data_IF_883380381550
#
_entry.id   IF_883380381550
#
_cell.length_a   1.000
_cell.length_b   1.000
_cell.length_c   1.000
_cell.angle_alpha   90.00
_cell.angle_beta   90.00
_cell.angle_gamma   90.00
#
_symmetry.space_group_name_H-M   'P 1'
#
loop_
_entity.id
_entity.type
_entity.pdbx_description
1 polymer ?
#
# COMPACT_ATOMS: atom_id res chain seq x y z
N UNK A 1 38.85 11.32 -14.61
CA UNK A 1 38.03 9.97 -14.16
C UNK A 1 36.69 10.49 -13.64
N UNK A 2 35.43 10.21 -14.65
CA UNK A 2 34.14 10.64 -13.90
C UNK A 2 33.15 9.64 -13.37
N UNK A 3 33.19 9.17 -12.05
CA UNK A 3 32.19 8.07 -11.82
C UNK A 3 31.17 8.63 -11.91
N UNK A 4 29.97 8.18 -12.65
CA UNK A 4 28.73 8.40 -12.38
C UNK A 4 28.04 7.42 -11.65
N UNK A 5 28.07 8.07 -10.23
CA UNK A 5 27.50 7.34 -9.34
C UNK A 5 25.71 7.65 -9.27
N UNK A 6 25.01 6.67 -9.96
CA UNK A 6 23.08 7.13 -10.25
C UNK A 6 22.84 7.07 -9.10
N UNK A 7 21.41 7.98 -8.92
CA UNK A 7 20.58 7.88 -7.53
C UNK A 7 20.04 6.61 -7.65
N UNK A 8 20.18 5.61 -7.03
CA UNK A 8 19.42 4.45 -6.81
C UNK A 8 19.81 3.75 -5.29
N UNK A 9 19.84 4.82 -4.36
CA UNK A 9 19.55 4.21 -2.17
C UNK A 9 18.58 5.03 -1.75
N UNK A 10 17.93 4.91 -1.38
CA UNK A 10 16.54 5.69 -0.22
C UNK A 10 15.90 6.58 -0.46
N UNK A 11 14.66 5.97 -1.22
CA UNK A 11 13.33 6.55 -0.86
C UNK A 11 13.10 5.77 0.75
N UNK A 12 14.09 6.44 1.81
CA UNK A 12 13.34 6.22 3.05
C UNK A 12 13.97 7.64 3.66
N UNK A 13 13.22 8.90 3.48
CA UNK A 13 13.53 9.93 3.81
C UNK A 13 12.35 10.79 4.08
N UNK A 14 11.74 10.20 5.67
CA UNK A 14 11.93 11.12 6.86
C UNK A 14 11.44 12.08 7.10
N UNK A 15 10.41 12.26 7.73
CA UNK A 15 9.38 13.89 8.10
C UNK A 15 10.27 14.91 8.60
N UNK A 16 10.67 14.19 9.16
CA UNK A 16 11.83 15.04 10.09
C UNK A 16 12.49 16.17 9.26
N UNK A 17 12.72 16.41 8.32
CA UNK A 17 13.89 17.15 7.70
C UNK A 17 12.97 18.45 6.78
N UNK A 18 11.59 18.38 6.48
CA UNK A 18 10.89 19.13 5.76
C UNK A 18 10.93 20.37 7.01
N UNK A 19 10.55 20.52 8.01
CA UNK A 19 10.61 21.62 9.62
C UNK A 19 11.39 22.86 9.04
N UNK A 20 12.64 22.09 9.27
CA UNK A 20 13.79 23.10 9.33
C UNK A 20 13.68 24.27 8.24
N UNK A 21 12.89 24.63 7.28
CA UNK A 21 12.99 25.64 6.17
C UNK A 21 11.70 26.47 6.67
N UNK A 22 10.58 25.65 7.37
CA UNK A 22 9.64 26.59 7.59
C UNK A 22 9.68 27.52 8.41
N UNK A 23 10.85 27.17 9.28
CA UNK A 23 10.73 28.25 10.55
C UNK A 23 11.58 29.79 10.71
N UNK A 24 11.34 29.92 9.05
CA UNK A 24 12.42 31.19 8.79
C UNK A 24 11.49 32.53 7.90
N UNK A 25 9.66 32.16 8.18
CA UNK A 25 8.97 33.33 7.84
C UNK A 25 7.68 33.03 9.15
N UNK A 26 8.02 34.09 10.12
CA UNK A 26 6.99 34.41 10.31
C UNK A 26 5.31 35.41 9.73
N UNK A 27 4.62 34.16 10.22
CA UNK A 27 3.32 34.53 10.03
C UNK A 27 2.36 33.15 10.35
N UNK A 28 2.19 33.95 12.08
CA UNK A 28 0.59 33.58 12.48
C UNK A 28 -0.08 32.61 12.39
N UNK A 29 0.32 31.98 13.10
CA UNK A 29 -1.09 30.46 13.86
C UNK A 29 -0.12 29.84 15.19
N UNK A 30 -0.43 29.96 16.40
CA UNK A 30 -0.54 29.11 17.69
C UNK A 30 -2.40 28.76 17.38
N UNK A 31 -2.12 27.39 17.85
CA UNK A 31 -3.44 27.09 18.46
C UNK A 31 -3.81 25.81 17.97
N UNK A 32 -4.36 24.27 18.67
CA UNK A 32 -3.74 22.93 18.54
C UNK A 32 -4.95 22.48 17.78
N UNK A 33 -4.69 22.23 16.71
CA UNK A 33 -5.51 21.58 15.49
C UNK A 33 -5.62 19.66 15.96
N UNK A 34 -4.68 19.73 16.71
CA UNK A 34 -4.12 17.79 17.32
C UNK A 34 -5.07 17.45 17.38
N UNK A 35 -5.46 18.18 18.92
CA UNK A 35 -6.81 17.71 19.61
C UNK A 35 -8.21 17.66 19.44
N UNK A 36 -8.09 18.68 18.15
CA UNK A 36 -9.86 18.93 17.48
C UNK A 36 -9.79 17.78 16.05
N UNK A 37 -8.50 17.47 16.00
CA UNK A 37 -8.73 16.44 14.76
C UNK A 37 -8.60 14.72 15.47
N UNK A 38 -7.77 14.54 16.23
CA UNK A 38 -7.69 13.47 16.92
C UNK A 38 -8.92 13.51 17.91
N UNK A 39 -9.73 14.09 18.13
CA UNK A 39 -11.22 14.04 18.94
C UNK A 39 -12.33 13.58 17.86
N UNK A 40 -11.95 14.58 16.69
CA UNK A 40 -13.33 14.31 15.17
C UNK A 40 -12.94 13.08 15.03
N UNK A 41 -11.70 12.17 14.76
CA UNK A 41 -11.03 10.95 14.20
C UNK A 41 -11.57 10.02 15.43
N UNK A 42 -11.56 10.07 16.28
CA UNK A 42 -11.87 9.41 17.63
C UNK A 42 -13.51 9.43 17.65
N UNK A 43 -14.42 10.20 17.83
CA UNK A 43 -15.68 10.54 17.37
C UNK A 43 -15.95 9.82 16.21
N UNK A 44 -15.71 9.98 14.84
CA UNK A 44 -16.16 9.44 13.49
C UNK A 44 -15.51 8.07 13.91
N UNK A 45 -14.61 7.98 14.67
CA UNK A 45 -13.94 5.89 14.88
C UNK A 45 -15.07 5.33 15.55
N UNK A 46 -15.50 5.65 16.80
CA UNK A 46 -16.78 5.55 17.70
C UNK A 46 -17.81 5.36 16.82
N UNK A 47 -18.52 6.50 16.00
CA UNK A 47 -19.58 6.34 15.26
C UNK A 47 -19.77 4.97 14.35
N UNK A 48 -18.66 4.74 13.51
CA UNK A 48 -18.84 3.64 12.82
C UNK A 48 -19.07 2.25 12.87
N UNK A 49 -18.28 1.50 14.11
CA UNK A 49 -18.64 0.49 14.17
C UNK A 49 -18.85 -0.48 15.79
N UNK A 50 -19.61 -0.36 16.50
CA UNK A 50 -20.27 -1.24 17.72
C UNK A 50 -21.38 -2.43 18.10
N UNK A 51 -22.54 -1.21 17.41
CA UNK A 51 -23.86 -2.06 17.63
C UNK A 51 -24.16 -2.68 16.50
N UNK A 52 -23.28 -2.26 15.32
CA UNK A 52 -23.66 -3.22 13.72
C UNK A 52 -23.34 -3.72 13.65
N UNK A 53 -22.44 -4.64 13.94
CA UNK A 53 -21.04 -5.83 13.62
C UNK A 53 -22.01 -7.11 13.70
N UNK A 54 -23.29 -6.89 14.47
CA UNK A 54 -24.01 -8.28 15.24
C UNK A 54 -25.42 -8.15 14.16
N UNK A 55 -25.61 -7.25 13.27
CA UNK A 55 -26.54 -7.52 12.28
C UNK A 55 -25.98 -8.48 10.81
N UNK A 56 -27.09 -9.47 10.82
CA UNK A 56 -26.49 -10.68 9.58
C UNK A 56 -26.20 -10.02 8.50
N UNK A 57 -26.91 -8.96 8.33
CA UNK A 57 -26.68 -8.53 6.62
C UNK A 57 -25.63 -6.74 7.08
N UNK A 58 -24.91 -6.78 7.94
CA UNK A 58 -23.29 -6.08 8.07
C UNK A 58 -22.47 -7.41 8.17
N UNK A 59 -22.92 -8.62 8.44
CA UNK A 59 -21.83 -9.21 8.63
C UNK A 59 -21.63 -9.72 6.54
N UNK A 60 -22.52 -9.81 6.20
CA UNK A 60 -22.07 -9.80 4.79
C UNK A 60 -21.59 -8.53 3.75
N UNK A 61 -22.24 -7.40 4.31
CA UNK A 61 -21.24 -6.47 3.89
C UNK A 61 -20.21 -6.20 4.58
N UNK A 62 -19.31 -6.86 5.40
CA UNK A 62 -18.20 -6.97 6.04
C UNK A 62 -17.52 -7.86 5.04
N UNK A 63 -17.93 -8.81 4.91
CA UNK A 63 -16.74 -9.72 4.45
C UNK A 63 -16.79 -9.46 2.86
N UNK A 64 -17.82 -8.85 1.82
CA UNK A 64 -17.91 -8.80 0.67
C UNK A 64 -17.07 -7.29 0.68
N UNK A 65 -16.50 -6.32 1.41
CA UNK A 65 -15.89 -5.18 1.35
C UNK A 65 -14.55 -5.87 2.00
N UNK A 66 -14.49 -6.64 2.61
CA UNK A 66 -12.99 -7.40 3.58
C UNK A 66 -12.27 -7.95 1.99
N UNK A 67 -13.12 -8.69 1.44
CA UNK A 67 -12.38 -9.48 -0.16
C UNK A 67 -12.33 -8.44 -1.11
N UNK A 68 -12.76 -6.83 -1.25
CA UNK A 68 -12.15 -6.13 -1.95
C UNK A 68 -10.92 -5.21 -1.46
N UNK A 69 -11.08 -5.45 0.07
CA UNK A 69 -9.86 -5.10 0.46
C UNK A 69 -8.60 -5.74 -0.16
N UNK A 70 -8.74 -6.55 0.82
CA UNK A 70 -8.02 -8.34 0.20
C UNK A 70 -7.20 -8.46 -1.07
N UNK A 71 -7.81 -8.08 -2.06
CA UNK A 71 -7.73 -8.06 -3.66
C UNK A 71 -7.22 -6.82 -4.28
N UNK A 72 -7.32 -5.80 -3.66
CA UNK A 72 -6.94 -4.42 -3.78
C UNK A 72 -5.48 -4.35 -3.77
N UNK A 73 -5.23 -4.85 -1.92
CA UNK A 73 -3.78 -5.44 -0.97
C UNK A 73 -2.65 -6.82 -2.52
N UNK A 74 -3.67 -7.15 -2.73
CA UNK A 74 -3.24 -8.22 -3.69
C UNK A 74 -2.45 -7.82 -5.03
N UNK A 75 -3.41 -7.01 -5.67
CA UNK A 75 -3.19 -6.48 -6.72
C UNK A 75 -2.09 -5.47 -6.42
N UNK A 76 -2.37 -4.59 -5.33
CA UNK A 76 -0.65 -4.16 -5.36
C UNK A 76 0.52 -4.94 -5.20
N UNK A 77 0.46 -5.84 -4.37
CA UNK A 77 1.85 -6.63 -3.93
C UNK A 77 2.14 -7.25 -5.35
N UNK A 78 0.57 -8.20 -5.92
CA UNK A 78 1.16 -8.65 -7.55
C UNK A 78 2.20 -7.87 -8.00
N UNK A 79 1.70 -6.52 -8.31
CA UNK A 79 2.02 -5.20 -9.42
C UNK A 79 3.76 -5.02 -8.64
N UNK A 80 3.92 -4.85 -7.77
CA UNK A 80 5.43 -4.23 -7.23
C UNK A 80 5.98 -5.37 -7.05
N UNK A 81 5.90 -6.82 -7.42
CA UNK A 81 6.39 -7.86 -7.10
C UNK A 81 7.05 -8.11 -9.15
N UNK A 82 6.19 -7.96 -9.24
CA UNK A 82 6.20 -8.52 -11.12
C UNK A 82 6.78 -7.55 -11.77
N UNK A 83 6.43 -5.92 -11.51
CA UNK A 83 7.49 -4.93 -11.94
C UNK A 83 9.13 -5.10 -11.70
N UNK A 84 9.24 -5.21 -10.20
CA UNK A 84 10.63 -5.71 -10.43
C UNK A 84 11.50 -6.59 -10.99
N UNK A 85 10.87 -7.33 -11.12
CA UNK A 85 11.14 -8.83 -11.83
C UNK A 85 11.32 -8.54 -13.69
N UNK A 86 9.95 -7.70 -13.94
CA UNK A 86 9.89 -8.27 -15.70
C UNK A 86 10.41 -7.11 -16.22
N UNK A 87 10.43 -5.43 -15.42
CA UNK A 87 10.85 -4.13 -16.16
C UNK A 87 12.02 -4.10 -15.77
N UNK A 88 12.86 -3.53 -16.57
CA UNK A 88 14.23 -3.41 -16.31
C UNK A 88 14.72 -2.04 -16.51
N UNK A 89 13.98 -1.24 -17.43
CA UNK A 89 14.47 0.19 -17.87
C UNK A 89 12.98 0.99 -17.63
N UNK A 90 12.61 1.66 -18.54
CA UNK A 90 11.18 2.92 -18.86
C UNK A 90 10.62 2.21 -19.53
N UNK A 91 9.46 1.59 -19.90
CA UNK A 91 8.64 0.75 -21.05
C UNK A 91 8.21 2.11 -21.75
N UNK A 92 7.90 1.61 -22.44
CA UNK A 92 7.50 2.48 -24.07
C UNK A 92 6.31 3.04 -23.24
N UNK A 93 5.32 3.53 -24.53
CA UNK A 93 4.27 3.53 -24.42
C UNK A 93 3.17 2.20 -24.43
N UNK A 94 4.06 1.16 -25.09
CA UNK A 94 3.53 -0.59 -24.42
C UNK A 94 4.48 -1.30 -24.11
N UNK A 95 4.30 -2.49 -23.33
CA UNK A 95 5.02 -3.52 -22.84
C UNK A 95 5.34 -4.20 -24.24
N UNK A 96 6.38 -4.54 -24.18
CA UNK A 96 7.59 -5.45 -25.54
C UNK A 96 6.66 -6.85 -25.37
N UNK A 97 6.85 -7.79 -25.92
CA UNK A 97 6.18 -9.00 -26.12
C UNK A 97 6.68 -9.76 -25.12
N UNK A 98 8.12 -9.46 -24.79
CA UNK A 98 8.90 -10.32 -23.80
C UNK A 98 8.72 -9.60 -22.34
N UNK A 99 8.09 -8.71 -21.68
CA UNK A 99 7.63 -7.74 -20.34
C UNK A 99 6.31 -8.21 -20.09
N UNK A 100 5.54 -8.68 -21.35
CA UNK A 100 3.81 -8.73 -21.33
C UNK A 100 3.94 -10.56 -21.05
N UNK A 101 4.88 -11.17 -21.88
CA UNK A 101 4.90 -12.52 -21.44
C UNK A 101 5.45 -12.62 -19.91
N UNK A 102 6.46 -12.20 -19.52
CA UNK A 102 6.77 -11.82 -18.13
C UNK A 102 5.94 -11.80 -17.41
N UNK A 103 4.99 -10.57 -17.17
CA UNK A 103 4.51 -9.74 -16.61
C UNK A 103 3.14 -11.21 -16.52
N UNK A 104 2.68 -11.41 -17.10
CA UNK A 104 2.07 -12.82 -17.21
C UNK A 104 2.20 -14.09 -16.03
N UNK A 105 3.08 -14.56 -16.82
CA UNK A 105 4.09 -15.43 -15.74
C UNK A 105 4.30 -15.13 -14.77
N UNK A 106 4.81 -13.79 -14.51
CA UNK A 106 5.20 -13.92 -12.71
C UNK A 106 3.52 -13.88 -12.03
N UNK A 107 2.50 -13.29 -12.55
CA UNK A 107 1.51 -13.11 -11.78
C UNK A 107 0.79 -14.48 -11.30
N UNK A 108 0.82 -15.50 -12.53
CA UNK A 108 0.63 -16.69 -11.75
C UNK A 108 1.03 -17.39 -11.33
N UNK A 109 2.51 -17.51 -11.25
CA UNK A 109 3.44 -18.03 -10.28
C UNK A 109 3.30 -17.34 -8.45
N UNK A 110 3.24 -16.41 -8.48
CA UNK A 110 2.70 -15.50 -7.58
C UNK A 110 1.76 -15.85 -6.63
N UNK A 111 0.89 -16.02 -7.47
CA UNK A 111 -0.58 -16.64 -6.75
C UNK A 111 -0.54 -18.02 -6.67
N UNK A 112 -0.06 -18.72 -7.70
CA UNK A 112 0.31 -20.44 -7.26
C UNK A 112 0.60 -20.84 -6.12
N UNK A 113 2.24 -19.32 -5.67
CA UNK A 113 2.81 -20.00 -4.81
C UNK A 113 2.11 -19.66 -3.48
N UNK A 114 1.06 -18.25 -3.60
CA UNK A 114 0.55 -17.71 -2.51
C UNK A 114 -0.20 -18.48 -2.16
N UNK A 115 -1.06 -19.45 -2.87
CA UNK A 115 -2.00 -20.89 -2.52
C UNK A 115 -1.58 -21.84 -1.64
N UNK A 116 -0.61 -22.34 -2.37
CA UNK A 116 0.39 -23.20 -1.57
C UNK A 116 0.95 -22.89 -0.50
N UNK A 117 1.39 -21.73 0.10
CA UNK A 117 1.62 -21.37 0.93
C UNK A 117 0.79 -21.38 2.59
N UNK A 118 -0.33 -20.75 2.12
CA UNK A 118 -1.49 -20.63 2.68
C UNK A 118 -1.87 -22.32 2.77
N UNK A 119 -2.30 -23.32 2.13
CA UNK A 119 -2.96 -24.47 2.35
C UNK A 119 -1.39 -24.93 3.33
N UNK A 120 -0.42 -24.91 3.25
CA UNK A 120 0.68 -25.09 4.13
C UNK A 120 0.49 -24.90 5.62
N UNK A 121 0.41 -23.65 5.96
CA UNK A 121 -0.11 -22.81 7.26
C UNK A 121 -1.00 -23.69 7.46
N UNK A 122 -2.35 -24.10 6.93
CA UNK A 122 -3.63 -24.58 7.14
C UNK A 122 -3.07 -26.14 7.65
N UNK A 123 -2.63 -26.67 7.43
CA UNK A 123 -2.47 -28.26 7.30
C UNK A 123 -1.21 -28.15 8.64
N UNK A 124 -0.50 -27.07 9.13
CA UNK A 124 -0.02 -27.16 10.47
C UNK A 124 -0.50 -26.69 11.22
N UNK A 125 -1.88 -26.26 11.60
CA UNK A 125 -2.71 -25.98 12.45
C UNK A 125 -3.06 -27.14 12.75
#
# INVERSE_FOLDING_TARGET
MAHLIGPRKMFSLDHRYWWASFLSRSRIRVFPWDLVGVFTILSLSLFMDLSDLNSPEMQKFYSEEQQRAVVNEMVSKLTSECWDKCITGTPGNKFSSSESNCLSNCALRYMEMSMLIMKRFQSMQ
#
